data_IF_731994520259
#
_entry.id   IF_731994520259
#
_cell.length_a   1.000
_cell.length_b   1.000
_cell.length_c   1.000
_cell.angle_alpha   90.00
_cell.angle_beta   90.00
_cell.angle_gamma   90.00
#
_symmetry.space_group_name_H-M   'P 1'
#
loop_
_entity.id
_entity.type
_entity.pdbx_description
1 polymer ?
#
# COMPACT_ATOMS: atom_id res chain seq x y z
N UNK A 1 29.70 -5.96 -3.07
CA UNK A 1 28.17 -6.17 -3.59
C UNK A 1 27.92 -4.67 -4.22
N UNK A 2 26.96 -4.72 -4.89
CA UNK A 2 26.58 -3.69 -5.99
C UNK A 2 26.35 -2.47 -4.94
N UNK A 3 26.73 -1.34 -5.05
CA UNK A 3 26.38 -0.09 -4.59
C UNK A 3 24.51 0.37 -4.61
N UNK A 4 24.17 -0.19 -3.02
CA UNK A 4 22.67 -0.16 -2.95
C UNK A 4 22.28 1.09 -2.80
N UNK A 5 21.36 1.54 -3.09
CA UNK A 5 20.92 2.72 -2.87
C UNK A 5 20.36 2.72 -1.17
N UNK A 6 21.03 4.43 -0.63
CA UNK A 6 20.38 4.23 0.60
C UNK A 6 19.25 3.77 1.16
N UNK A 7 18.27 4.05 0.33
CA UNK A 7 16.58 3.72 0.54
C UNK A 7 16.26 2.38 0.31
N UNK A 8 16.87 2.14 -0.76
CA UNK A 8 17.01 0.44 -0.53
C UNK A 8 16.95 -0.24 0.63
N UNK A 9 18.34 0.52 1.44
CA UNK A 9 18.81 -0.64 2.48
C UNK A 9 17.61 -0.11 4.16
N UNK A 10 17.41 1.31 3.77
CA UNK A 10 16.52 1.63 5.35
C UNK A 10 15.35 0.80 4.83
N UNK A 11 14.63 0.82 4.04
CA UNK A 11 12.79 0.33 3.52
C UNK A 11 12.84 -1.48 3.37
N UNK A 12 14.41 -1.64 3.02
CA UNK A 12 14.10 -3.05 3.05
C UNK A 12 13.36 -3.60 1.45
N UNK A 13 14.04 -2.69 0.18
CA UNK A 13 13.04 -2.59 -1.00
C UNK A 13 14.29 -3.18 -2.09
N UNK A 14 13.64 -3.34 -3.19
CA UNK A 14 14.55 -3.97 -4.25
C UNK A 14 15.40 -2.62 -5.27
N UNK A 15 14.09 -1.48 -5.28
CA UNK A 15 13.81 -0.47 -6.24
C UNK A 15 13.79 0.87 -5.33
N UNK A 16 14.73 1.60 -5.78
CA UNK A 16 14.16 3.48 -4.82
C UNK A 16 12.98 4.08 -5.29
N UNK A 17 11.57 2.78 -5.51
CA UNK A 17 10.82 4.00 -6.05
C UNK A 17 9.81 3.28 -4.77
N UNK A 18 8.76 4.67 -4.39
CA UNK A 18 7.98 4.92 -3.34
C UNK A 18 6.67 5.30 -4.05
N UNK A 19 5.17 4.54 -3.79
CA UNK A 19 4.56 4.90 -4.59
C UNK A 19 3.69 5.64 -3.92
N UNK A 20 2.91 7.06 -4.26
CA UNK A 20 2.57 8.07 -3.65
C UNK A 20 2.03 7.57 -2.66
N UNK A 21 1.25 8.57 -1.42
CA UNK A 21 -0.23 8.56 -0.85
C UNK A 21 -0.78 8.97 -1.86
N UNK A 22 -2.03 8.20 -2.58
CA UNK A 22 -3.25 9.02 -3.14
C UNK A 22 -4.01 8.78 -2.40
N UNK A 23 -5.04 9.81 -2.38
CA UNK A 23 -6.48 9.59 -1.88
C UNK A 23 -7.63 8.73 -2.45
N UNK A 24 -8.11 8.06 -2.07
CA UNK A 24 -9.18 7.35 -2.57
C UNK A 24 -8.86 6.53 -3.64
N UNK A 25 -7.54 6.94 -4.68
CA UNK A 25 -6.89 5.37 -5.25
C UNK A 25 -6.17 4.39 -4.67
N UNK A 26 -5.55 4.34 -3.59
CA UNK A 26 -4.84 3.60 -3.09
C UNK A 26 -5.87 2.13 -2.90
N UNK A 27 -5.88 1.15 -2.76
CA UNK A 27 -5.83 -0.01 -2.18
C UNK A 27 -4.89 -1.00 -2.15
N UNK A 28 -5.65 -2.40 -1.18
CA UNK A 28 -4.93 -3.16 -0.78
C UNK A 28 -3.55 -3.82 -1.72
N UNK A 29 -4.64 -4.00 -3.31
CA UNK A 29 -4.28 -4.70 -4.67
C UNK A 29 -3.21 -3.91 -5.00
N UNK A 30 -3.46 -2.52 -5.06
CA UNK A 30 -2.21 -1.53 -5.89
C UNK A 30 -0.65 -1.60 -4.76
N UNK A 31 -0.97 -1.69 -3.39
CA UNK A 31 -0.03 -1.66 -2.61
C UNK A 31 1.09 -2.95 -2.54
N UNK A 32 -0.02 -3.83 -2.59
CA UNK A 32 0.66 -5.62 -2.67
C UNK A 32 1.49 -5.56 -3.99
N UNK A 33 0.57 -5.12 -4.56
CA UNK A 33 1.23 -5.06 -6.74
C UNK A 33 2.47 -4.40 -6.79
N UNK A 34 2.69 -3.05 -5.53
CA UNK A 34 4.14 -2.21 -5.33
C UNK A 34 5.18 -2.86 -5.00
N UNK A 35 4.24 -3.64 -3.56
CA UNK A 35 5.43 -4.01 -2.85
C UNK A 35 5.92 -5.64 -3.62
N UNK A 36 5.25 -6.04 -4.37
CA UNK A 36 5.43 -7.67 -5.19
C UNK A 36 6.79 -7.15 -6.08
N UNK A 37 6.50 -6.06 -6.95
CA UNK A 37 7.57 -5.73 -7.74
C UNK A 37 8.90 -5.04 -7.32
N UNK A 38 8.50 -5.04 -5.85
CA UNK A 38 9.91 -4.71 -5.44
C UNK A 38 10.39 -3.54 -4.62
N UNK A 39 9.24 -2.16 -4.96
CA UNK A 39 9.07 -0.86 -4.57
C UNK A 39 8.46 -1.06 -3.48
N UNK A 40 8.40 0.41 -2.98
CA UNK A 40 7.02 0.82 -1.43
C UNK A 40 5.64 0.87 -1.88
N UNK A 41 5.05 0.25 -1.60
CA UNK A 41 3.34 0.49 -1.94
C UNK A 41 3.24 1.32 -0.40
N UNK A 42 2.05 1.98 -0.59
CA UNK A 42 1.59 3.32 0.87
C UNK A 42 0.29 3.11 0.41
N UNK A 43 -0.64 2.89 1.63
CA UNK A 43 -2.16 3.24 1.45
C UNK A 43 -2.05 4.74 2.26
N UNK A 44 -2.52 5.09 0.92
CA UNK A 44 -3.12 6.50 1.06
C UNK A 44 -4.27 7.04 1.94
N UNK A 45 -4.39 7.79 1.97
CA UNK A 45 -6.11 8.10 2.93
C UNK A 45 -7.25 7.86 1.80
N UNK A 46 -8.77 7.68 2.79
CA UNK A 46 -9.60 6.93 2.25
C UNK A 46 -9.04 5.81 1.29
N UNK A 47 -8.05 4.81 1.68
CA UNK A 47 -7.90 3.83 0.71
C UNK A 47 -8.93 2.59 0.99
N UNK A 48 -9.40 2.18 -0.34
CA UNK A 48 -10.17 0.46 -0.67
C UNK A 48 -11.89 1.71 -0.33
N UNK A 49 -12.17 2.59 0.37
CA UNK A 49 -13.14 2.93 0.28
C UNK A 49 -14.00 3.39 -0.96
N UNK A 50 -15.05 2.13 -0.98
CA UNK A 50 -16.42 1.82 -1.87
C UNK A 50 -17.31 2.65 -1.36
N UNK A 51 -17.73 3.45 -2.57
CA UNK A 51 -19.25 4.40 -2.47
C UNK A 51 -20.06 3.60 -3.20
N UNK A 52 -20.27 2.59 -2.42
CA UNK A 52 -21.67 1.77 -2.41
C UNK A 52 -22.46 2.02 -1.18
N UNK A 53 -23.65 2.51 -1.44
CA UNK A 53 -24.63 2.81 -0.66
C UNK A 53 -24.33 4.04 0.74
N UNK A 54 -25.49 4.31 2.00
CA UNK A 54 -25.06 4.78 2.93
C UNK A 54 -24.54 4.44 3.66
N UNK A 55 -23.93 3.15 4.12
CA UNK A 55 -23.38 2.67 4.74
C UNK A 55 -22.00 2.76 5.15
N UNK A 56 -21.39 4.09 5.57
CA UNK A 56 -19.74 3.60 5.92
C UNK A 56 -19.21 2.52 6.88
N UNK A 57 -18.26 2.15 6.26
CA UNK A 57 -18.07 1.54 7.36
C UNK A 57 -17.01 1.49 8.10
N UNK A 58 -16.84 2.08 9.55
CA UNK A 58 -15.16 2.89 10.05
C UNK A 58 -14.18 2.88 9.08
N UNK A 59 -13.55 4.05 9.54
CA UNK A 59 -12.52 4.06 9.16
C UNK A 59 -11.26 3.72 9.27
N UNK A 60 -10.97 2.65 9.98
CA UNK A 60 -10.33 1.42 11.20
C UNK A 60 -10.50 0.66 10.59
N UNK A 61 -12.06 -0.39 10.38
CA UNK A 61 -12.19 -1.18 10.01
C UNK A 61 -12.06 -1.39 8.52
N UNK A 62 -12.16 -0.36 8.13
CA UNK A 62 -11.93 -0.33 6.46
C UNK A 62 -10.03 -0.49 6.22
N UNK A 63 -9.27 0.08 7.05
CA UNK A 63 -7.88 -0.31 7.04
C UNK A 63 -7.38 -1.22 7.69
N UNK A 64 -7.87 -1.97 8.59
CA UNK A 64 -8.01 -2.99 9.39
C UNK A 64 -8.23 -4.30 7.66
N UNK A 65 -9.30 -4.26 7.22
CA UNK A 65 -9.36 -5.35 5.77
C UNK A 65 -8.40 -4.84 4.71
N UNK A 66 -8.01 -3.33 4.69
CA UNK A 66 -7.08 -3.48 3.64
C UNK A 66 -5.49 -4.02 3.91
N UNK A 67 -5.05 -3.90 5.19
CA UNK A 67 -4.01 -4.45 5.69
C UNK A 67 -3.92 -6.05 6.19
N UNK A 68 -5.03 -6.54 6.04
CA UNK A 68 -5.35 -8.46 5.61
C UNK A 68 -5.38 -8.28 4.31
N UNK A 69 -5.87 -7.56 3.57
CA UNK A 69 -5.76 -8.12 2.36
C UNK A 69 -4.16 -8.05 1.79
N UNK A 70 -3.68 -6.91 2.09
CA UNK A 70 -2.36 -6.83 1.50
C UNK A 70 -1.07 -8.14 2.19
N UNK A 71 -1.73 -8.38 3.17
CA UNK A 71 -0.69 -9.71 4.02
C UNK A 71 -0.97 -10.65 3.16
N UNK A 72 -2.33 -10.97 2.75
CA UNK A 72 -2.26 -12.07 1.98
C UNK A 72 -1.70 -12.13 0.29
N UNK A 73 -1.47 -11.28 -0.08
CA UNK A 73 -0.99 -11.04 -1.29
C UNK A 73 0.67 -10.92 -1.65
N UNK A 74 1.39 -10.72 -0.45
CA UNK A 74 2.66 -10.29 -0.13
C UNK A 74 3.09 -11.06 0.31
#
# INVERSE_FOLDING_TARGET
MKDTNRICDILHIKYPIVQAAMNWITDANMVAAVSNAGGMGVLGPNAGAKFEGHQRISTEERYRNEFRNIKAQT
#
